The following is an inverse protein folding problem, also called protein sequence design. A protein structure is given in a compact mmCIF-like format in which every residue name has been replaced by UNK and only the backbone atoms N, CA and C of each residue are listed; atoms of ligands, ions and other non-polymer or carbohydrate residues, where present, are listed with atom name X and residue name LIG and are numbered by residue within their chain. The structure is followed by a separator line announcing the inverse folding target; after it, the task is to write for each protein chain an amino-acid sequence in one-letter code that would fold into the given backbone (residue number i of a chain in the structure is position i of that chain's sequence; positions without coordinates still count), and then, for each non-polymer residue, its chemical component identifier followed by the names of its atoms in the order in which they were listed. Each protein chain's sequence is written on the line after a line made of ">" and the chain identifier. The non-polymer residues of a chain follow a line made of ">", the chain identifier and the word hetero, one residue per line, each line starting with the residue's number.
data_IF_967622532008
#
_entry.id   IF_967622532008
#
_cell.length_a   1.000
_cell.length_b   1.000
_cell.length_c   1.000
_cell.angle_alpha   90.00
_cell.angle_beta   90.00
_cell.angle_gamma   90.00
#
_symmetry.space_group_name_H-M   'P 1'
#
loop_
_entity.id
_entity.type
_entity.pdbx_description
1 polymer ?
#
# COMPACT_ATOMS: atom_id res chain seq x y z
N UNK A 1 -9.16 1.16 19.00
CA UNK A 1 -8.29 0.92 18.15
C UNK A 1 -9.09 1.99 16.87
N UNK A 2 -8.20 1.90 15.39
CA UNK A 2 -8.64 2.87 14.11
C UNK A 2 -8.43 2.41 13.27
N UNK A 3 -8.89 2.93 11.85
CA UNK A 3 -8.73 2.24 10.58
C UNK A 3 -7.24 2.72 10.50
N UNK A 4 -6.65 2.07 9.52
CA UNK A 4 -5.20 2.91 9.19
C UNK A 4 -4.99 3.57 8.21
N UNK A 5 -6.62 3.74 7.73
CA UNK A 5 -6.99 5.05 6.39
C UNK A 5 -6.80 6.13 6.66
N UNK A 6 -7.50 6.10 7.80
CA UNK A 6 -7.30 7.58 8.53
C UNK A 6 -6.05 8.35 8.37
N UNK A 7 -4.73 7.59 8.74
CA UNK A 7 -2.93 8.18 8.61
C UNK A 7 -2.90 8.37 6.91
N UNK A 8 -3.59 8.38 6.00
CA UNK A 8 -3.57 8.64 4.36
C UNK A 8 -3.30 10.49 4.78
N UNK A 9 -4.72 11.07 5.59
CA UNK A 9 -5.11 12.28 5.15
C UNK A 9 -4.45 12.95 6.61
N UNK A 10 -3.66 14.77 5.95
CA UNK A 10 -2.96 15.47 6.60
C UNK A 10 -3.57 15.87 7.66
N UNK A 11 -5.06 16.34 7.04
CA UNK A 11 -6.19 16.87 8.71
C UNK A 11 -5.46 15.70 10.02
N UNK A 12 -6.11 14.33 10.03
CA UNK A 12 -5.74 13.30 10.96
C UNK A 12 -4.21 13.28 11.42
N UNK A 13 -3.42 12.99 10.53
CA UNK A 13 -2.41 13.38 10.46
C UNK A 13 -1.82 14.69 11.88
N UNK A 14 -2.57 15.59 11.26
CA UNK A 14 -2.41 16.93 12.49
C UNK A 14 -2.80 16.82 13.56
N UNK A 15 -4.33 16.50 13.67
CA UNK A 15 -4.93 16.35 14.45
C UNK A 15 -4.72 15.81 16.01
N UNK A 16 -3.50 14.52 15.47
CA UNK A 16 -3.03 13.72 16.53
C UNK A 16 -1.54 13.74 16.65
N UNK A 17 -0.86 14.23 15.99
CA UNK A 17 0.29 15.12 16.00
C UNK A 17 1.31 13.63 15.48
N UNK A 18 1.01 13.04 14.37
CA UNK A 18 1.52 11.86 13.70
C UNK A 18 2.49 12.66 12.58
N UNK A 19 3.51 12.43 13.35
CA UNK A 19 5.00 12.50 12.32
C UNK A 19 5.13 11.28 11.37
N UNK A 20 5.97 12.03 10.43
CA UNK A 20 6.77 10.85 9.45
C UNK A 20 7.58 9.93 9.95
N UNK A 21 8.15 10.02 11.02
CA UNK A 21 9.05 9.03 11.94
C UNK A 21 7.80 8.27 12.03
N UNK A 22 7.11 8.20 12.91
CA UNK A 22 5.92 7.56 13.31
C UNK A 22 5.22 6.68 12.52
N UNK A 23 5.12 7.33 11.39
CA UNK A 23 4.52 6.63 9.99
C UNK A 23 5.71 5.05 9.66
N UNK A 24 6.49 6.04 9.59
CA UNK A 24 7.72 4.89 9.22
C UNK A 24 8.07 3.59 9.78
N UNK A 25 8.05 4.07 11.27
CA UNK A 25 7.91 3.29 12.54
C UNK A 25 6.72 2.18 12.52
N UNK A 26 5.86 2.52 12.19
CA UNK A 26 4.58 1.81 12.16
C UNK A 26 4.62 1.03 10.38
N UNK A 27 5.08 1.58 9.53
CA UNK A 27 5.60 0.62 8.37
C UNK A 27 6.26 -0.63 8.54
N UNK A 28 7.43 -0.35 9.12
CA UNK A 28 8.17 -1.63 9.50
C UNK A 28 7.65 -2.37 10.67
N UNK A 29 6.91 -1.93 11.76
CA UNK A 29 6.39 -3.28 12.43
C UNK A 29 5.10 -3.82 11.25
N UNK A 30 4.47 -3.21 10.49
CA UNK A 30 3.53 -4.05 9.37
C UNK A 30 4.13 -5.09 8.52
N UNK A 31 5.79 -4.43 8.10
CA UNK A 31 6.60 -5.34 7.29
C UNK A 31 7.07 -6.45 8.17
N UNK A 32 7.79 -6.48 9.85
CA UNK A 32 7.50 -7.61 10.56
C UNK A 32 6.40 -8.40 10.52
N UNK A 33 5.34 -7.99 10.69
CA UNK A 33 4.38 -8.89 10.62
C UNK A 33 3.94 -9.82 9.33
N UNK A 34 4.01 -9.00 8.58
CA UNK A 34 3.77 -10.02 7.05
C UNK A 34 5.15 -10.58 6.79
N UNK A 35 6.34 -10.78 7.30
CA UNK A 35 7.45 -11.51 7.24
C UNK A 35 7.24 -12.94 8.30
N UNK A 36 6.17 -12.43 9.27
CA UNK A 36 5.92 -13.72 10.22
C UNK A 36 4.93 -14.32 9.54
N UNK A 37 4.05 -13.72 9.20
CA UNK A 37 2.63 -14.51 8.55
C UNK A 37 3.23 -15.40 7.27
N UNK A 38 4.33 -15.08 6.19
CA UNK A 38 4.82 -15.26 5.28
C UNK A 38 5.93 -16.89 6.01
N UNK A 39 6.32 -16.78 6.75
CA UNK A 39 7.39 -17.93 7.36
C UNK A 39 6.35 -18.58 7.91
N UNK A 40 4.92 -18.52 8.00
CA UNK A 40 4.01 -19.57 8.71
C UNK A 40 3.59 -20.25 7.58
N UNK A 41 3.91 -20.16 6.05
CA UNK A 41 3.67 -20.66 4.80
C UNK A 41 1.81 -20.18 4.88
N UNK A 42 2.06 -18.75 4.89
CA UNK A 42 0.23 -17.75 4.81
C UNK A 42 0.63 -16.87 4.29
N UNK A 43 -0.44 -16.73 3.10
CA UNK A 43 -0.23 -15.61 2.11
C UNK A 43 -1.44 -14.50 2.59
N UNK A 44 -1.81 -13.18 2.96
CA UNK A 44 -1.90 -12.32 3.23
C UNK A 44 -3.61 -12.05 2.26
N UNK A 45 -3.11 -12.06 1.20
CA UNK A 45 -3.77 -11.82 -0.16
C UNK A 45 -4.86 -10.42 -0.31
N UNK A 46 -5.93 -10.03 0.61
CA UNK A 46 -6.54 -8.52 0.43
C UNK A 46 -5.60 -8.05 1.29
N UNK A 47 -4.44 -7.52 1.25
CA UNK A 47 -3.57 -6.64 2.33
C UNK A 47 -3.92 -5.65 1.54
N UNK A 48 -4.91 -4.87 2.34
CA UNK A 48 -5.72 -3.51 2.40
C UNK A 48 -6.16 -2.30 3.13
N UNK A 49 -6.25 -1.35 3.57
CA UNK A 49 -6.41 -0.29 4.07
C UNK A 49 -7.83 -0.52 5.08
N UNK A 50 -8.79 -1.05 4.63
CA UNK A 50 -9.51 -1.39 5.73
C UNK A 50 -9.42 -2.72 6.64
N UNK A 51 -8.66 -3.89 6.23
CA UNK A 51 -8.41 -5.05 6.99
C UNK A 51 -7.24 -4.59 7.96
N UNK A 52 -6.43 -3.28 8.09
CA UNK A 52 -5.76 -3.18 8.83
C UNK A 52 -6.42 -2.35 9.91
N UNK A 53 -6.53 -2.01 11.14
CA UNK A 53 -7.10 -1.21 12.23
C UNK A 53 -5.34 -0.83 13.25
N UNK A 54 -5.19 0.17 13.63
CA UNK A 54 -4.10 0.71 14.39
C UNK A 54 -4.33 0.98 16.16
N UNK A 55 -3.47 1.05 16.94
CA UNK A 55 -4.05 1.43 18.26
C UNK A 55 -4.28 3.33 18.21
N UNK A 56 -4.37 3.41 19.56
CA UNK A 56 -4.75 5.00 19.42
C UNK A 56 -3.12 5.87 20.04
N UNK A 57 -1.94 4.94 19.82
CA UNK A 57 -0.38 5.51 19.64
C UNK A 57 0.00 5.01 18.48
N UNK A 58 -0.54 4.50 17.38
CA UNK A 58 -0.43 4.18 16.33
C UNK A 58 1.03 3.48 15.87
N UNK A 59 1.37 2.60 17.24
CA UNK A 59 2.61 1.56 16.94
C UNK A 59 2.13 0.34 16.74
N UNK A 60 1.03 0.14 16.84
CA UNK A 60 0.67 -1.45 17.08
C UNK A 60 -0.32 -2.08 15.92
N UNK A 61 -0.22 -2.31 14.85
CA UNK A 61 -1.27 -2.80 13.94
C UNK A 61 -2.19 -4.41 13.61
N UNK A 62 -3.22 -4.33 13.96
CA UNK A 62 -4.19 -5.20 14.01
C UNK A 62 -4.70 -5.78 12.83
N UNK A 63 -4.39 -6.98 11.55
CA UNK A 63 -5.10 -7.48 10.64
C UNK A 63 -6.16 -8.33 11.32
N UNK A 64 -7.37 -7.65 10.46
CA UNK A 64 -8.34 -8.20 10.37
C UNK A 64 -8.85 -8.82 9.54
N UNK A 65 -10.69 -9.45 9.15
CA UNK A 65 -10.89 -10.02 7.91
C UNK A 65 -10.16 -11.42 7.39
N UNK A 66 -9.33 -12.23 8.60
CA UNK A 66 -8.51 -13.24 7.95
C UNK A 66 -9.34 -14.48 6.97
N UNK A 67 -10.22 -14.59 6.73
CA UNK A 67 -10.95 -14.89 5.68
C UNK A 67 -10.71 -15.25 4.38
N UNK A 68 -9.97 -13.92 4.25
CA UNK A 68 -8.73 -14.12 2.75
C UNK A 68 -7.38 -14.68 2.50
N UNK A 69 -7.12 -14.61 3.77
CA UNK A 69 -5.70 -15.38 3.56
C UNK A 69 -5.66 -17.33 3.06
N UNK A 70 -4.41 -17.32 2.33
CA UNK A 70 -4.16 -18.43 1.77
C UNK A 70 -2.87 -19.53 2.20
N UNK A 71 -3.12 -20.80 2.93
CA UNK A 71 -2.37 -21.39 2.88
C UNK A 71 -2.12 -22.60 1.90
N UNK A 72 -0.96 -23.65 2.27
CA UNK A 72 -1.17 -24.38 1.45
C UNK A 72 -2.40 -25.43 0.87
N UNK A 73 -3.56 -25.77 2.15
CA UNK A 73 -4.59 -26.65 2.18
C UNK A 73 -5.66 -25.68 1.47
N UNK A 74 -5.62 -23.81 1.67
CA UNK A 74 -7.05 -23.39 1.72
C UNK A 74 -6.41 -21.95 0.65
N UNK A 75 -6.74 -22.48 -0.36
CA UNK A 75 -7.00 -21.34 -1.03
C UNK A 75 -7.48 -19.90 -1.80
N UNK A 76 -7.06 -18.73 -1.36
CA UNK A 76 -8.35 -17.66 -1.64
C UNK A 76 -8.59 -17.43 -2.67
N UNK A 77 -9.75 -16.70 -2.66
CA UNK A 77 -10.74 -17.07 -3.54
C UNK A 77 -11.12 -15.28 -3.99
N UNK A 78 -10.68 -14.46 -3.23
CA UNK A 78 -11.00 -12.88 -3.71
C UNK A 78 -9.93 -11.75 -2.90
N UNK A 79 -9.67 -10.70 -3.87
CA UNK A 79 -8.76 -10.10 -3.44
C UNK A 79 -9.69 -8.64 -4.27
N UNK A 80 -9.43 -7.55 -3.23
CA UNK A 80 -9.64 -5.93 -3.72
C UNK A 80 -8.69 -5.50 -4.93
N UNK A 81 -9.49 -5.49 -5.88
CA UNK A 81 -8.45 -4.94 -7.16
C UNK A 81 -7.81 -3.72 -7.06
N UNK A 82 -7.57 -2.89 -6.32
CA UNK A 82 -7.33 -1.81 -6.19
C UNK A 82 -5.70 -1.91 -5.26
N UNK A 83 -5.77 -3.50 -4.46
CA UNK A 83 -4.23 -3.71 -3.93
C UNK A 83 -3.60 -4.77 -4.49
N UNK A 84 -4.33 -5.38 -5.81
CA UNK A 84 -4.10 -6.60 -6.82
C UNK A 84 -2.45 -6.11 -7.78
N UNK A 85 -1.66 -7.23 -7.43
CA UNK A 85 -0.59 -7.02 -8.38
C UNK A 85 -1.60 -7.73 -10.38
N UNK A 86 -1.52 -6.96 -10.69
CA UNK A 86 -2.49 -7.18 -11.99
C UNK A 86 -1.52 -7.74 -12.95
N UNK A 87 -0.28 -8.23 -13.57
CA UNK A 87 0.67 -8.49 -13.55
C UNK A 87 1.32 -10.13 -13.27
N UNK A 88 0.84 -10.10 -12.38
CA UNK A 88 0.98 -11.79 -11.69
C UNK A 88 -0.19 -12.55 -11.46
N UNK A 89 -0.05 -13.77 -11.97
CA UNK A 89 -0.71 -14.71 -11.59
C UNK A 89 -0.88 -15.54 -10.60
N UNK A 90 -2.35 -15.57 -9.94
CA UNK A 90 -2.42 -16.49 -8.24
C UNK A 90 -1.98 -15.04 -7.56
N UNK A 91 -0.99 -16.19 -6.15
CA UNK A 91 -0.78 -15.07 -5.47
C UNK A 91 0.60 -15.95 -4.51
N UNK A 92 1.23 -15.17 -4.49
CA UNK A 92 2.42 -15.50 -3.53
C UNK A 92 3.11 -14.00 -2.79
N UNK A 93 4.28 -14.46 -2.19
CA UNK A 93 4.50 -13.41 -0.91
C UNK A 93 5.08 -12.15 -1.83
N UNK A 94 5.51 -11.88 -3.54
CA UNK A 94 5.28 -10.50 -4.36
C UNK A 94 4.26 -9.71 -4.08
N UNK A 95 3.05 -11.13 -4.45
CA UNK A 95 1.58 -10.42 -4.50
C UNK A 95 1.72 -9.73 -2.89
N UNK A 96 1.75 -9.72 -2.15
CA UNK A 96 1.45 -9.39 -0.86
C UNK A 96 2.17 -8.03 -0.68
N UNK A 97 3.83 -8.41 -1.14
CA UNK A 97 4.83 -7.34 -0.96
C UNK A 97 3.90 -5.50 -2.16
N UNK A 98 3.71 -6.48 -3.31
CA UNK A 98 2.78 -5.36 -4.27
C UNK A 98 2.03 -4.43 -3.44
N UNK A 99 0.59 -5.47 -2.31
CA UNK A 99 -0.33 -4.90 -1.94
C UNK A 99 0.34 -4.01 -0.62
N UNK A 100 1.68 -4.21 0.12
CA UNK A 100 2.01 -3.23 1.41
C UNK A 100 2.49 -2.42 0.37
N UNK A 101 3.31 -2.25 -0.41
CA UNK A 101 3.88 -0.77 -1.45
C UNK A 101 3.49 -0.34 -1.46
N UNK A 102 1.80 -0.62 -2.16
CA UNK A 102 0.31 0.27 -2.24
C UNK A 102 0.42 1.04 -0.94
N UNK A 103 0.22 -0.03 0.07
CA UNK A 103 -0.49 0.30 1.86
C UNK A 103 0.73 1.49 1.85
N UNK A 104 1.75 1.25 2.05
CA UNK A 104 3.49 2.38 2.59
C UNK A 104 3.28 3.50 1.70
N UNK A 105 2.93 3.83 0.62
CA UNK A 105 2.99 4.58 -0.61
C UNK A 105 1.77 5.65 0.32
N UNK A 106 0.49 4.84 0.49
CA UNK A 106 -0.21 5.49 1.04
C UNK A 106 -0.24 6.63 2.30
N UNK A 107 0.35 5.60 3.45
CA UNK A 107 1.03 6.33 4.27
C UNK A 107 2.03 7.11 4.53
N UNK A 108 2.72 6.83 3.63
CA UNK A 108 4.23 7.98 3.49
C UNK A 108 3.12 9.44 2.59
N UNK A 109 2.43 9.56 1.30
CA UNK A 109 2.60 10.66 0.97
C UNK A 109 1.01 10.65 0.81
N UNK A 110 -0.14 9.84 1.04
CA UNK A 110 -1.56 10.07 1.37
C UNK A 110 -2.34 9.91 0.26
N UNK A 111 -1.86 9.25 -0.60
CA UNK A 111 -2.53 8.75 -2.33
C UNK A 111 -1.99 7.46 -2.95
N UNK A 112 -2.67 6.78 -3.35
CA UNK A 112 -2.74 5.63 -3.49
C UNK A 112 -1.49 5.73 -4.87
N UNK A 113 -0.58 4.84 -5.76
CA UNK A 113 0.54 4.64 -6.24
C UNK A 113 0.19 5.39 -8.08
N UNK A 114 -0.67 4.85 -8.06
CA UNK A 114 -1.75 5.08 -9.78
C UNK A 114 -3.17 5.82 -9.48
N UNK A 115 -3.21 6.74 -8.60
CA UNK A 115 -4.07 8.01 -8.48
C UNK A 115 -3.49 9.20 -9.46
N UNK A 116 -4.11 10.32 -8.92
CA UNK A 116 -3.49 11.41 -9.43
C UNK A 116 -3.77 11.95 -10.76
N UNK A 117 -4.08 12.89 -11.18
CA UNK A 117 -4.68 13.30 -12.75
C UNK A 117 -3.55 13.19 -13.77
N UNK A 118 -3.46 12.01 -14.97
CA UNK A 118 -2.68 11.83 -15.46
C UNK A 118 -3.02 12.07 -17.13
N UNK A 119 -2.39 12.36 -18.20
CA UNK A 119 -2.65 13.18 -19.28
C UNK A 119 -3.50 12.29 -20.70
N UNK A 120 -3.11 10.52 -20.44
CA UNK A 120 -3.86 9.63 -20.97
C UNK A 120 -4.68 8.84 -20.57
N UNK A 121 -5.13 8.98 -19.03
CA UNK A 121 -6.10 8.30 -18.38
C UNK A 121 -7.03 9.14 -17.85
N UNK A 122 -8.60 8.35 -17.81
CA UNK A 122 -9.01 9.46 -16.89
C UNK A 122 -9.52 8.90 -15.65
N UNK A 123 -9.99 9.23 -14.96
CA UNK A 123 -9.97 8.71 -12.77
C UNK A 123 -10.63 7.58 -13.35
N UNK A 124 -11.74 6.47 -13.93
CA UNK A 124 -12.04 5.09 -13.54
C UNK A 124 -11.21 4.26 -13.73
N UNK A 125 -10.05 4.48 -14.86
CA UNK A 125 -9.06 4.19 -15.52
C UNK A 125 -7.88 3.53 -14.15
N UNK A 126 -8.07 3.26 -13.00
CA UNK A 126 -7.37 3.17 -12.13
C UNK A 126 -6.90 1.69 -12.64
N UNK A 127 -7.31 0.52 -13.07
CA UNK A 127 -6.86 -0.45 -12.88
C UNK A 127 -6.06 -0.84 -14.23
N UNK A 128 -6.53 -0.19 -15.30
CA UNK A 128 -5.95 0.34 -16.49
C UNK A 128 -4.61 0.38 -16.06
N UNK A 129 -4.04 1.87 -15.78
CA UNK A 129 -2.81 2.20 -15.01
C UNK A 129 -2.14 0.93 -14.16
N UNK A 130 -2.67 0.46 -13.46
CA UNK A 130 -1.67 -0.36 -12.46
C UNK A 130 -1.10 -1.88 -13.56
N UNK A 131 -1.85 -1.96 -14.52
CA UNK A 131 -1.68 -3.01 -15.79
C UNK A 131 -0.40 -2.36 -16.26
N UNK A 132 -0.50 -1.46 -16.89
CA UNK A 132 0.52 -0.55 -17.69
C UNK A 132 1.32 0.12 -16.45
N UNK A 133 2.02 0.03 -15.65
CA UNK A 133 2.60 0.97 -14.52
C UNK A 133 2.33 2.13 -14.63
N UNK A 134 1.60 2.90 -15.31
CA UNK A 134 1.56 4.51 -14.66
C UNK A 134 1.07 4.94 -13.86
N UNK A 135 2.39 5.06 -13.10
CA UNK A 135 2.03 5.60 -11.79
C UNK A 135 2.68 6.61 -11.47
N UNK A 136 2.17 6.99 -9.90
CA UNK A 136 2.45 8.61 -9.75
C UNK A 136 4.04 9.08 -9.81
N UNK A 137 4.97 7.98 -10.15
CA UNK A 137 6.23 8.60 -10.22
C UNK A 137 6.71 9.24 -11.16
N UNK A 138 5.73 8.79 -12.63
CA UNK A 138 6.31 9.30 -13.91
C UNK A 138 6.15 10.89 -14.33
N UNK A 139 6.22 10.77 -15.57
CA UNK A 139 6.30 12.59 -15.90
C UNK A 139 5.04 12.92 -16.15
N UNK A 140 3.84 12.30 -16.53
CA UNK A 140 2.49 12.93 -17.04
C UNK A 140 1.41 13.00 -15.77
N UNK A 141 1.92 13.34 -14.63
CA UNK A 141 0.81 13.36 -13.32
C UNK A 141 0.96 14.43 -12.85
N UNK A 142 -0.28 15.20 -12.49
CA UNK A 142 -0.43 16.37 -11.62
C UNK A 142 -1.40 15.69 -10.43
N UNK A 143 -0.71 15.96 -9.21
CA UNK A 143 -0.96 15.38 -7.68
C UNK A 143 -1.85 16.28 -7.66
N UNK A 144 -2.64 16.11 -6.71
CA UNK A 144 -3.67 17.21 -5.53
C UNK A 144 -2.71 17.70 -4.69
N UNK A 145 -3.39 18.83 -4.13
CA UNK A 145 -2.17 19.39 -3.44
C UNK A 145 -2.50 18.82 -1.90
N UNK A 146 -2.97 18.42 -1.37
CA UNK A 146 -2.89 17.44 -0.04
C UNK A 146 -2.23 16.17 -0.48
N UNK A 147 -1.57 15.94 -1.36
CA UNK A 147 -0.36 15.06 -1.06
C UNK A 147 0.83 15.46 -0.70
N UNK A 148 1.12 14.78 0.09
CA UNK A 148 2.86 14.94 0.82
C UNK A 148 3.92 15.33 -0.18
N UNK A 149 4.91 16.13 -0.07
CA UNK A 149 5.90 15.84 -0.64
C UNK A 149 6.70 14.78 -0.50
N UNK A 150 7.55 14.12 -1.89
CA UNK A 150 8.04 12.94 -2.10
C UNK A 150 9.22 12.85 -1.35
N UNK A 151 9.78 13.67 -0.82
CA UNK A 151 10.81 14.34 0.16
C UNK A 151 10.65 13.65 1.76
N UNK A 152 9.12 13.09 1.92
CA UNK A 152 8.86 12.58 3.25
C UNK A 152 9.30 10.60 3.03
N UNK A 153 9.02 10.51 2.12
CA UNK A 153 9.95 8.97 1.41
C UNK A 153 11.35 8.99 1.66
N UNK A 154 11.36 7.75 2.13
CA UNK A 154 12.99 7.74 2.40
C UNK A 154 13.40 7.08 1.02
N UNK A 155 14.63 7.01 0.83
CA UNK A 155 15.41 7.28 -0.78
C UNK A 155 15.23 5.60 -0.86
N UNK A 156 15.62 4.55 0.24
CA UNK A 156 15.13 3.07 -0.38
C UNK A 156 13.96 2.41 -0.96
N UNK A 157 12.51 3.28 0.23
CA UNK A 157 11.42 3.00 -0.53
C UNK A 157 10.96 4.15 -1.79
N UNK A 158 11.71 5.06 -2.21
CA UNK A 158 11.25 6.11 -3.05
C UNK A 158 11.96 5.22 -4.67
N UNK A 159 13.05 4.43 -4.20
CA UNK A 159 13.87 3.16 -4.89
C UNK A 159 12.99 1.94 -5.59
N UNK A 160 12.45 1.61 -4.30
CA UNK A 160 11.65 0.15 -4.41
C UNK A 160 10.28 0.23 -5.26
N UNK A 161 9.19 1.81 -4.91
CA UNK A 161 8.30 2.38 -5.93
C UNK A 161 8.62 2.81 -6.90
N UNK A 162 9.63 3.16 -7.71
CA UNK A 162 10.07 3.70 -8.74
C UNK A 162 10.64 1.85 -9.73
N UNK A 163 11.17 1.21 -9.20
CA UNK A 163 11.47 -0.23 -9.86
C UNK A 163 10.22 -0.82 -10.26
N UNK A 164 9.34 -0.71 -9.20
CA UNK A 164 7.86 -1.94 -8.63
C UNK A 164 6.86 -1.04 -9.59
N UNK A 165 6.61 0.22 -9.47
CA UNK A 165 5.56 0.95 -10.27
C UNK A 165 5.70 1.69 -11.26
N UNK A 166 6.99 2.03 -11.48
CA UNK A 166 7.25 2.67 -12.97
C UNK A 166 7.95 1.16 -13.80
N UNK A 167 8.85 0.50 -13.43
CA UNK A 167 9.28 -0.35 -14.14
C UNK A 167 8.94 -1.58 -14.35
N UNK A 168 7.55 -2.11 -13.57
CA UNK A 168 7.35 -2.89 -13.34
C UNK A 168 8.14 -4.37 -13.34
N UNK A 169 9.02 -3.93 -11.64
CA UNK A 169 9.86 -5.05 -11.67
C UNK A 169 9.20 -5.48 -10.29
N UNK A 170 9.18 -6.84 -10.18
CA UNK A 170 8.13 -7.85 -9.27
C UNK A 170 9.68 -8.44 -8.39
#
# INVERSE_FOLDING_TARGET
>A
TISICKLFTNDFRNMNNISDKMAIDLINVLRNVINNIHSKKCLIVDLNELNILVDTKFQCPYFIDVDSYQTPSYPATAIMPYVKDHQTKGFNENTDWFSFAILTCQLLIGIHPYKGKHSQYNKKELIKRMKENASIFGSNIRLPSAVRDFNVIPDTYLEWFQRLFENGVR
#
